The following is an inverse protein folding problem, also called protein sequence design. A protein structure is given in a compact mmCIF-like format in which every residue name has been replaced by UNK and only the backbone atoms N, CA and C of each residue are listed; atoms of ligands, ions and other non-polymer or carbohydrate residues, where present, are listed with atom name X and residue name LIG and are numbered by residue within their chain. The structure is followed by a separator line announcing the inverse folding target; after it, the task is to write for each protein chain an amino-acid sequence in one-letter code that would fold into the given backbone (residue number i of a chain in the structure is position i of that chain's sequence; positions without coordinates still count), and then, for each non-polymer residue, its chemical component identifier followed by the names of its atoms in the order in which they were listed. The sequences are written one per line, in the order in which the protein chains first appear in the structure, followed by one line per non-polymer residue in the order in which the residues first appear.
data_IF_853089992635
#
_entry.id   IF_853089992635
#
_cell.length_a   1.000
_cell.length_b   1.000
_cell.length_c   1.000
_cell.angle_alpha   90.00
_cell.angle_beta   90.00
_cell.angle_gamma   90.00
#
_symmetry.space_group_name_H-M   'P 1'
#
loop_
_entity.id
_entity.type
_entity.pdbx_description
1 polymer ?
#
# COMPACT_ATOMS: atom_id res chain seq x y z
N UNK A 1 58.20 9.84 35.00
CA UNK A 1 58.71 10.14 33.92
C UNK A 1 57.58 10.87 33.28
N UNK A 2 57.41 11.85 33.32
CA UNK A 2 56.00 13.00 32.84
C UNK A 2 56.48 12.67 30.69
N UNK A 3 55.08 12.10 30.26
CA UNK A 3 54.73 12.16 28.89
C UNK A 3 53.54 12.75 28.87
N UNK A 4 53.20 13.78 28.21
CA UNK A 4 52.33 14.84 27.36
C UNK A 4 51.57 13.98 26.63
N UNK A 5 49.83 14.68 27.03
CA UNK A 5 49.23 15.21 26.32
C UNK A 5 48.52 15.39 24.72
N UNK A 6 48.50 14.49 24.02
CA UNK A 6 48.47 15.61 22.63
C UNK A 6 46.49 16.08 22.77
N UNK A 7 46.82 16.85 22.58
CA UNK A 7 45.04 17.46 21.96
C UNK A 7 44.83 17.19 20.41
N UNK A 8 43.57 16.72 19.65
CA UNK A 8 43.76 16.54 18.61
C UNK A 8 42.64 17.41 17.96
N UNK A 9 42.65 18.76 17.33
CA UNK A 9 41.72 19.60 17.02
C UNK A 9 40.45 18.77 15.57
N UNK A 10 39.57 18.97 16.39
CA UNK A 10 38.36 18.79 15.37
C UNK A 10 38.24 19.98 14.26
N UNK A 11 38.41 19.86 12.87
CA UNK A 11 38.37 20.78 12.05
C UNK A 11 36.64 20.53 11.33
N UNK A 12 35.55 21.64 11.96
CA UNK A 12 34.25 21.70 11.26
C UNK A 12 34.85 22.19 10.14
N UNK A 13 34.07 22.02 9.16
CA UNK A 13 34.11 22.53 7.75
C UNK A 13 33.02 22.85 7.47
N UNK A 14 32.15 24.14 7.54
CA UNK A 14 31.05 24.49 7.36
C UNK A 14 30.89 24.72 6.24
N UNK A 15 29.72 24.04 5.25
CA UNK A 15 29.47 24.40 3.82
C UNK A 15 28.73 26.05 3.94
N UNK A 16 29.32 26.83 3.03
CA UNK A 16 28.73 28.07 3.24
C UNK A 16 27.77 27.80 1.60
N UNK A 17 26.84 28.42 1.92
CA UNK A 17 25.99 29.23 0.59
C UNK A 17 25.81 29.34 -0.64
N UNK A 18 25.20 28.64 -1.56
CA UNK A 18 25.02 28.78 -2.77
C UNK A 18 24.55 30.23 -3.32
N UNK A 19 24.93 31.31 -3.43
CA UNK A 19 23.90 32.05 -3.69
C UNK A 19 24.33 32.06 -5.29
N UNK A 20 23.51 32.44 -6.09
CA UNK A 20 23.30 32.47 -7.61
C UNK A 20 23.46 33.42 -7.86
N UNK A 21 24.08 34.21 -9.09
CA UNK A 21 24.06 35.65 -9.51
C UNK A 21 23.37 35.45 -11.19
N UNK A 22 22.61 35.91 -11.62
CA UNK A 22 22.06 36.20 -12.64
C UNK A 22 23.16 37.45 -13.11
N UNK A 23 23.62 37.11 -14.15
CA UNK A 23 24.21 38.06 -15.15
C UNK A 23 24.02 37.63 -16.60
N UNK A 24 23.46 38.29 -17.22
CA UNK A 24 23.34 38.96 -18.64
C UNK A 24 24.38 39.34 -19.17
N UNK A 25 25.10 38.54 -19.99
CA UNK A 25 26.12 38.64 -20.79
C UNK A 25 25.99 38.58 -22.47
N UNK A 26 25.37 39.86 -22.72
CA UNK A 26 25.46 40.19 -24.41
C UNK A 26 27.02 39.90 -25.02
N UNK A 27 27.03 39.10 -26.13
CA UNK A 27 28.36 38.80 -26.39
C UNK A 27 27.68 38.53 -28.37
N UNK A 28 28.14 39.87 -29.25
CA UNK A 28 27.72 39.89 -30.57
C UNK A 28 28.73 39.18 -31.77
N UNK A 29 28.17 39.25 -32.74
CA UNK A 29 28.80 38.71 -34.07
C UNK A 29 29.22 37.78 -34.37
N UNK A 30 28.65 37.02 -35.23
CA UNK A 30 28.57 36.43 -36.45
C UNK A 30 28.63 35.05 -36.38
N UNK A 31 27.93 34.53 -36.60
CA UNK A 31 27.32 32.87 -36.70
C UNK A 31 26.17 32.54 -37.61
N UNK A 32 26.39 32.30 -38.93
CA UNK A 32 25.35 32.12 -40.21
C UNK A 32 24.77 31.07 -39.97
N UNK A 33 23.35 31.26 -39.75
CA UNK A 33 22.25 30.55 -39.43
C UNK A 33 21.74 29.85 -40.50
N UNK A 34 21.74 28.43 -40.37
CA UNK A 34 22.25 27.17 -41.27
C UNK A 34 20.64 27.39 -41.39
N UNK A 35 19.83 27.39 -42.43
CA UNK A 35 18.48 26.86 -42.48
C UNK A 35 17.91 25.46 -42.13
N UNK A 36 17.11 25.24 -40.93
CA UNK A 36 16.55 23.86 -41.07
C UNK A 36 16.17 22.82 -41.88
N UNK A 37 16.08 22.20 -42.33
CA UNK A 37 15.24 21.32 -43.42
C UNK A 37 13.90 21.47 -43.13
N UNK A 38 13.21 22.30 -44.04
CA UNK A 38 11.92 22.12 -43.99
C UNK A 38 11.03 20.89 -44.42
N UNK A 39 10.81 20.01 -43.77
CA UNK A 39 9.85 18.75 -44.34
C UNK A 39 9.77 17.54 -43.38
N UNK A 40 9.25 17.75 -41.75
CA UNK A 40 8.92 16.27 -41.76
C UNK A 40 7.65 16.70 -41.41
N UNK A 41 6.82 16.51 -42.32
CA UNK A 41 5.17 16.18 -42.30
C UNK A 41 5.17 14.99 -41.19
N UNK A 42 4.79 15.63 -40.23
CA UNK A 42 4.15 14.53 -38.93
C UNK A 42 2.99 14.43 -40.10
N UNK A 43 2.75 12.93 -40.32
CA UNK A 43 1.71 12.48 -40.71
C UNK A 43 0.98 12.28 -39.51
N UNK A 44 -0.14 13.14 -39.35
CA UNK A 44 -1.31 13.27 -38.29
C UNK A 44 -1.96 11.37 -38.31
N UNK A 45 -1.49 10.77 -38.20
CA UNK A 45 -2.58 9.64 -38.26
C UNK A 45 -3.64 9.68 -36.78
N UNK A 46 -4.77 10.34 -38.07
CA UNK A 46 -5.97 10.65 -37.84
C UNK A 46 -6.50 9.01 -37.24
N UNK A 47 -6.65 8.52 -36.26
CA UNK A 47 -7.56 7.63 -35.76
C UNK A 47 -8.53 8.00 -35.69
N UNK A 48 -9.18 7.86 -36.71
CA UNK A 48 -11.07 8.15 -36.85
C UNK A 48 -11.33 7.21 -37.07
N UNK A 49 -11.36 6.40 -35.59
CA UNK A 49 -12.71 6.17 -34.78
C UNK A 49 -13.32 6.98 -33.78
N UNK A 50 -14.37 6.97 -33.96
CA UNK A 50 -15.46 7.89 -33.09
C UNK A 50 -14.56 6.90 -32.14
N UNK A 51 -14.52 8.07 -30.71
CA UNK A 51 -14.51 6.66 -29.49
C UNK A 51 -15.81 6.43 -29.16
N UNK A 52 -16.06 5.16 -29.12
CA UNK A 52 -17.52 4.94 -29.04
C UNK A 52 -17.37 4.90 -27.53
N UNK A 53 -18.69 5.67 -27.48
CA UNK A 53 -18.69 6.32 -26.18
C UNK A 53 -17.83 5.29 -24.90
N UNK A 54 -17.39 4.74 -24.32
CA UNK A 54 -16.45 3.91 -23.44
C UNK A 54 -18.05 4.20 -22.42
N UNK A 55 -18.70 2.97 -22.62
CA UNK A 55 -19.79 3.07 -20.97
C UNK A 55 -18.60 3.73 -19.97
N UNK A 56 -19.52 4.70 -19.37
CA UNK A 56 -19.02 4.79 -18.25
C UNK A 56 -18.72 3.49 -17.07
N UNK A 57 -17.45 3.11 -16.57
CA UNK A 57 -17.62 1.91 -15.69
C UNK A 57 -18.71 2.23 -14.77
N UNK A 58 -19.21 1.54 -14.17
CA UNK A 58 -20.51 1.38 -13.32
C UNK A 58 -19.99 2.06 -12.15
N UNK A 59 -20.72 3.43 -11.22
CA UNK A 59 -19.92 3.64 -10.29
C UNK A 59 -20.51 2.83 -9.55
N UNK A 60 -19.65 2.32 -8.29
CA UNK A 60 -20.25 1.73 -7.28
C UNK A 60 -20.98 2.12 -6.74
N UNK A 61 -22.47 2.12 -6.52
CA UNK A 61 -23.68 3.06 -6.39
C UNK A 61 -23.32 3.21 -5.21
N UNK A 62 -22.56 3.73 -4.20
CA UNK A 62 -22.95 4.27 -2.90
C UNK A 62 -24.35 3.98 -2.42
N UNK A 63 -24.81 3.35 -2.15
CA UNK A 63 -25.56 2.48 -1.41
C UNK A 63 -25.69 3.09 0.19
N UNK A 64 -26.53 4.24 0.40
CA UNK A 64 -26.53 4.84 1.88
C UNK A 64 -26.60 3.89 2.78
N UNK A 65 -25.86 2.46 2.48
CA UNK A 65 -25.89 1.55 3.48
C UNK A 65 -24.93 1.31 4.22
N UNK A 66 -25.24 1.85 5.89
CA UNK A 66 -23.75 0.92 6.97
C UNK A 66 -23.46 -0.09 5.82
N UNK A 67 -22.08 -0.31 5.86
CA UNK A 67 -21.29 -1.53 5.67
C UNK A 67 -21.50 -2.90 6.01
N UNK A 68 -22.57 -3.91 5.92
CA UNK A 68 -22.64 -5.34 6.48
C UNK A 68 -21.18 -5.51 6.13
N UNK A 69 -20.94 -6.45 7.32
CA UNK A 69 -20.03 -7.83 6.84
C UNK A 69 -19.69 -8.23 5.68
N UNK A 70 -20.77 -8.46 5.26
CA UNK A 70 -20.97 -8.81 3.37
C UNK A 70 -19.72 -8.11 2.79
N UNK A 71 -20.04 -6.96 2.93
CA UNK A 71 -19.46 -5.95 1.94
C UNK A 71 -17.85 -5.31 2.38
N UNK A 72 -17.12 -6.37 3.00
CA UNK A 72 -15.51 -6.57 4.03
C UNK A 72 -14.66 -7.57 3.22
N UNK A 73 -13.53 -7.05 3.00
CA UNK A 73 -12.72 -8.30 3.04
C UNK A 73 -11.75 -7.90 4.09
N UNK A 74 -10.48 -8.61 4.18
CA UNK A 74 -9.30 -8.64 4.71
C UNK A 74 -8.00 -9.26 3.88
N UNK A 75 -7.46 -8.15 3.23
CA UNK A 75 -6.20 -8.84 2.58
C UNK A 75 -4.83 -8.50 3.82
N UNK A 76 -4.27 -9.22 3.92
CA UNK A 76 -2.88 -9.82 4.37
C UNK A 76 -2.02 -9.86 3.08
N UNK A 77 -1.31 -8.78 3.29
CA UNK A 77 -0.49 -8.26 1.93
C UNK A 77 1.01 -8.43 2.48
N UNK A 78 1.75 -9.19 1.70
CA UNK A 78 3.41 -9.48 1.83
C UNK A 78 3.44 -9.85 3.10
N UNK A 79 2.71 -10.86 4.01
CA UNK A 79 3.54 -11.39 5.17
C UNK A 79 4.15 -12.56 4.82
N UNK A 80 3.98 -13.39 3.43
CA UNK A 80 4.53 -14.49 3.04
C UNK A 80 6.30 -14.06 2.43
N UNK A 81 7.06 -13.59 2.97
CA UNK A 81 8.52 -12.58 2.57
C UNK A 81 9.73 -13.31 2.98
N UNK A 82 10.60 -13.70 2.00
CA UNK A 82 11.79 -14.51 2.33
C UNK A 82 12.67 -13.31 3.27
N UNK A 83 12.16 -12.26 3.87
CA UNK A 83 13.44 -11.01 4.03
C UNK A 83 14.65 -11.16 3.39
N UNK A 84 14.55 -11.45 2.32
CA UNK A 84 16.16 -11.05 1.71
C UNK A 84 16.93 -10.09 0.95
N UNK A 85 16.23 -8.86 1.82
CA UNK A 85 16.80 -7.41 0.66
C UNK A 85 17.15 -7.17 1.47
N UNK A 86 18.09 -5.76 1.07
CA UNK A 86 18.48 -4.46 1.97
C UNK A 86 17.23 -3.99 2.74
N UNK A 87 17.49 -3.71 4.65
CA UNK A 87 16.59 -3.58 5.00
C UNK A 87 15.67 -4.28 6.18
N UNK A 88 15.79 -5.65 5.70
CA UNK A 88 14.89 -7.05 5.89
C UNK A 88 15.40 -7.04 7.39
N UNK A 89 16.56 -6.83 7.88
CA UNK A 89 16.76 -6.77 8.96
C UNK A 89 16.43 -5.95 10.10
N UNK A 90 16.09 -5.29 9.88
CA UNK A 90 15.16 -3.75 10.68
C UNK A 90 13.85 -3.93 10.69
N UNK A 91 13.12 -4.35 9.39
CA UNK A 91 12.08 -4.65 9.32
C UNK A 91 11.66 -6.06 10.04
N UNK A 92 11.98 -7.17 10.14
CA UNK A 92 12.30 -8.19 10.66
C UNK A 92 11.36 -8.34 12.31
N UNK A 93 11.95 -7.51 13.17
CA UNK A 93 10.69 -7.48 14.43
C UNK A 93 9.61 -6.95 14.32
N UNK A 94 9.65 -5.98 13.45
CA UNK A 94 8.36 -5.07 13.38
C UNK A 94 7.41 -5.93 12.73
N UNK A 95 8.07 -6.48 11.83
CA UNK A 95 6.95 -7.36 10.94
C UNK A 95 6.09 -8.32 11.62
N UNK A 96 7.34 -9.15 12.49
CA UNK A 96 6.39 -10.09 13.20
C UNK A 96 5.66 -9.78 14.11
N UNK A 97 5.93 -8.72 14.94
CA UNK A 97 5.03 -8.14 15.46
C UNK A 97 3.12 -7.86 14.82
N UNK A 98 3.43 -7.01 13.83
CA UNK A 98 2.49 -6.79 13.31
C UNK A 98 1.69 -8.36 12.64
N UNK A 99 2.56 -8.92 12.05
CA UNK A 99 1.91 -10.73 11.85
C UNK A 99 1.09 -11.05 13.27
N UNK A 100 1.78 -10.92 14.71
CA UNK A 100 0.60 -11.34 15.76
C UNK A 100 -0.57 -10.79 15.92
N UNK A 101 -0.61 -9.81 15.43
CA UNK A 101 -1.90 -8.66 15.25
C UNK A 101 -2.83 -8.85 14.15
N UNK A 102 -2.08 -9.20 12.78
CA UNK A 102 -2.69 -9.56 12.15
C UNK A 102 -3.74 -11.30 12.63
N UNK A 103 -2.97 -12.15 12.59
CA UNK A 103 -3.39 -13.36 12.54
C UNK A 103 -4.77 -13.43 14.04
N UNK A 104 -4.49 -12.64 14.85
CA UNK A 104 -5.71 -12.59 16.27
C UNK A 104 -7.18 -11.89 15.20
N UNK A 105 -6.42 -11.17 14.23
CA UNK A 105 -7.98 -9.95 13.70
C UNK A 105 -8.20 -10.56 12.30
N UNK A 106 -7.27 -11.82 11.91
CA UNK A 106 -7.55 -12.93 10.62
C UNK A 106 -8.53 -13.97 11.19
N UNK A 107 -8.39 -14.54 12.79
CA UNK A 107 -9.51 -15.38 13.10
C UNK A 107 -10.70 -14.99 13.52
N UNK A 108 -10.65 -14.17 14.17
CA UNK A 108 -11.90 -13.11 14.37
C UNK A 108 -12.60 -12.41 13.22
N UNK A 109 -11.83 -12.30 11.92
CA UNK A 109 -13.21 -11.76 11.32
C UNK A 109 -13.47 -13.06 10.35
N UNK A 110 -12.53 -13.98 9.96
CA UNK A 110 -12.93 -15.44 9.33
C UNK A 110 -14.22 -15.77 10.55
N UNK A 111 -14.33 -15.71 11.57
CA UNK A 111 -15.30 -16.44 12.82
C UNK A 111 -16.34 -15.82 12.39
N UNK A 112 -16.30 -14.49 11.35
CA UNK A 112 -17.63 -13.44 11.04
C UNK A 112 -17.83 -14.11 9.57
N UNK A 113 -16.96 -14.34 9.06
CA UNK A 113 -17.38 -14.98 7.62
C UNK A 113 -17.14 -13.95 6.58
N UNK A 114 -15.67 -13.55 7.27
CA UNK A 114 -15.47 -11.83 6.35
C UNK A 114 -14.07 -13.06 5.66
N UNK A 115 -14.07 -12.52 3.82
CA UNK A 115 -13.21 -13.20 2.97
C UNK A 115 -11.81 -12.56 3.68
N UNK A 116 -10.89 -14.04 3.24
CA UNK A 116 -9.56 -13.66 3.60
C UNK A 116 -8.97 -13.57 2.70
N UNK A 117 -7.97 -12.71 1.85
CA UNK A 117 -7.28 -12.67 0.84
C UNK A 117 -6.29 -12.66 0.69
N UNK A 118 -4.55 -13.49 0.38
CA UNK A 118 -3.19 -13.32 0.28
C UNK A 118 -3.29 -12.72 -0.89
N UNK A 119 -2.92 -10.92 -1.02
CA UNK A 119 -1.75 -10.58 -1.51
C UNK A 119 -0.44 -10.53 -1.40
N UNK A 120 0.33 -11.10 -2.36
CA UNK A 120 1.54 -11.30 -2.15
C UNK A 120 2.69 -11.29 -3.72
N UNK A 121 3.86 -10.57 -2.94
CA UNK A 121 4.78 -10.40 -4.20
C UNK A 121 5.25 -12.01 -4.58
N UNK A 122 5.06 -12.21 -6.10
CA UNK A 122 5.80 -13.12 -6.33
C UNK A 122 7.65 -13.35 -6.62
N UNK A 123 7.98 -12.01 -6.10
CA UNK A 123 9.98 -12.44 -6.12
C UNK A 123 10.40 -12.25 -7.10
N UNK A 124 10.23 -12.25 -8.67
CA UNK A 124 10.13 -12.04 -9.55
C UNK A 124 9.82 -13.66 -10.59
N UNK A 125 9.55 -14.46 -9.50
CA UNK A 125 9.33 -15.67 -10.15
C UNK A 125 8.17 -16.01 -10.85
N UNK A 126 7.89 -15.79 -12.51
CA UNK A 126 6.77 -16.22 -13.34
C UNK A 126 5.68 -17.01 -13.03
N UNK A 127 6.41 -18.30 -12.46
CA UNK A 127 6.04 -19.26 -12.64
C UNK A 127 5.59 -19.82 -11.01
N UNK A 128 5.76 -18.80 -10.14
CA UNK A 128 5.27 -19.52 -8.39
C UNK A 128 4.05 -19.16 -8.20
N UNK A 129 3.36 -20.46 -7.76
CA UNK A 129 2.34 -20.52 -7.17
C UNK A 129 2.50 -19.96 -5.46
N UNK A 130 1.33 -19.61 -4.96
CA UNK A 130 1.13 -18.89 -3.94
C UNK A 130 1.67 -19.87 -2.73
N UNK A 131 1.31 -21.20 -2.65
CA UNK A 131 1.80 -22.20 -2.11
C UNK A 131 3.05 -22.28 -1.77
N UNK A 132 3.79 -22.38 -3.10
CA UNK A 132 5.48 -22.14 -3.06
C UNK A 132 6.06 -21.05 -2.36
N UNK A 133 5.69 -20.08 -2.50
CA UNK A 133 6.27 -18.66 -2.01
C UNK A 133 5.88 -19.17 -0.20
N UNK A 134 4.31 -19.81 0.34
CA UNK A 134 4.39 -20.11 1.92
C UNK A 134 5.84 -21.23 2.24
N UNK A 135 5.75 -22.51 1.39
CA UNK A 135 6.86 -23.21 2.00
C UNK A 135 7.95 -22.87 1.58
N UNK A 136 8.60 -21.74 1.04
CA UNK A 136 9.93 -21.08 0.55
C UNK A 136 10.26 -20.27 2.01
N UNK A 137 9.45 -19.43 2.54
CA UNK A 137 9.49 -19.20 3.88
C UNK A 137 9.32 -20.01 5.23
N UNK A 138 8.97 -20.98 5.42
CA UNK A 138 8.54 -21.82 6.18
C UNK A 138 10.02 -22.26 5.76
N UNK A 139 10.53 -22.58 5.01
CA UNK A 139 12.00 -23.58 4.65
C UNK A 139 13.07 -22.25 5.45
N UNK A 140 13.02 -21.20 5.19
CA UNK A 140 13.78 -20.00 5.60
C UNK A 140 14.33 -20.15 7.00
N UNK A 141 13.36 -20.07 7.87
CA UNK A 141 13.16 -19.69 9.11
C UNK A 141 13.37 -18.09 9.82
N UNK A 142 13.20 -18.61 11.01
CA UNK A 142 13.74 -17.08 11.54
C UNK A 142 12.20 -16.22 11.40
N UNK A 143 12.31 -14.76 11.02
CA UNK A 143 10.96 -14.34 11.21
C UNK A 143 10.13 -14.44 9.97
N UNK A 144 10.76 -15.07 8.74
CA UNK A 144 10.18 -15.61 7.29
C UNK A 144 8.90 -16.72 8.23
N UNK A 145 9.92 -17.51 8.20
CA UNK A 145 8.88 -18.75 9.00
C UNK A 145 7.89 -18.55 10.29
N UNK A 146 8.29 -17.45 11.45
CA UNK A 146 7.13 -17.14 12.12
C UNK A 146 6.13 -16.65 11.48
N UNK A 147 6.37 -15.63 10.36
CA UNK A 147 5.17 -15.38 9.66
C UNK A 147 4.36 -15.96 9.34
N UNK A 148 5.11 -17.15 8.19
CA UNK A 148 4.19 -17.85 7.40
C UNK A 148 3.50 -19.22 8.41
N UNK A 149 4.05 -19.26 9.55
CA UNK A 149 3.36 -20.15 10.19
C UNK A 149 2.07 -19.12 11.21
N UNK A 150 2.27 -18.17 11.54
CA UNK A 150 1.11 -17.43 12.31
C UNK A 150 0.17 -17.20 11.30
N UNK A 151 0.52 -17.28 9.86
CA UNK A 151 -0.49 -16.35 8.86
C UNK A 151 -0.59 -17.34 7.62
N UNK A 152 -0.39 -18.85 8.16
CA UNK A 152 -0.44 -20.16 7.27
C UNK A 152 -1.95 -19.95 6.91
N UNK A 153 -1.99 -19.92 5.55
CA UNK A 153 -3.25 -19.87 4.31
C UNK A 153 -4.02 -21.14 5.33
N UNK A 154 -5.75 -21.26 5.20
CA UNK A 154 -6.43 -22.62 5.73
C UNK A 154 -7.46 -22.25 4.46
N UNK A 155 -7.66 -23.59 4.30
CA UNK A 155 -9.37 -23.58 2.90
C UNK A 155 -10.07 -22.74 3.02
N UNK A 156 -10.38 -22.28 1.98
CA UNK A 156 -11.59 -21.27 1.50
C UNK A 156 -10.69 -19.63 1.65
N UNK A 157 -9.08 -19.78 2.16
CA UNK A 157 -8.26 -18.12 1.83
C UNK A 157 -8.56 -18.10 0.22
N UNK A 158 -7.97 -17.12 -0.12
CA UNK A 158 -7.90 -16.99 -1.71
C UNK A 158 -6.20 -16.42 -1.46
N UNK A 159 -6.01 -16.54 -2.57
CA UNK A 159 -4.74 -15.50 -2.72
C UNK A 159 -4.46 -14.91 -4.37
N UNK A 160 -3.72 -13.47 -4.35
CA UNK A 160 -3.37 -12.94 -5.63
C UNK A 160 -1.98 -12.96 -5.96
N UNK A 161 -1.08 -12.92 -6.59
CA UNK A 161 0.64 -13.09 -6.73
C UNK A 161 0.37 -11.72 -7.36
N UNK A 162 1.14 -10.32 -6.83
CA UNK A 162 1.20 -9.20 -7.58
C UNK A 162 2.39 -9.39 -8.18
N UNK A 163 2.83 -8.85 -9.30
CA UNK A 163 4.19 -7.96 -9.84
C UNK A 163 5.10 -7.11 -9.42
N UNK A 164 4.42 -6.19 -8.89
CA UNK A 164 4.56 -4.50 -8.30
C UNK A 164 3.38 -4.63 -7.15
N UNK A 165 4.40 -3.20 -6.21
CA UNK A 165 3.58 -2.80 -4.75
C UNK A 165 1.95 -2.89 -4.81
N UNK A 166 1.33 -2.19 -5.30
CA UNK A 166 -0.21 -2.51 -5.21
C UNK A 166 -0.86 -3.91 -5.56
N UNK A 167 -1.37 -4.29 -4.60
CA UNK A 167 -2.53 -5.76 -4.92
C UNK A 167 -3.31 -5.80 -5.97
N UNK A 168 -3.41 -4.44 -6.18
CA UNK A 168 -4.69 -4.02 -7.58
C UNK A 168 -3.62 -4.19 -8.95
N UNK A 169 -2.32 -4.03 -8.91
CA UNK A 169 -1.60 -3.98 -10.09
C UNK A 169 -1.30 -5.10 -11.19
N UNK A 170 -1.90 -5.43 -12.32
CA UNK A 170 -1.65 -6.75 -13.47
C UNK A 170 -1.97 -7.87 -12.43
N UNK A 171 -3.18 -7.78 -11.07
CA UNK A 171 -3.81 -9.29 -10.55
C UNK A 171 -5.42 -9.03 -10.96
N UNK A 172 -5.92 -10.27 -10.68
CA UNK A 172 -7.29 -10.38 -10.63
C UNK A 172 -8.01 -9.68 -9.63
N UNK A 173 -7.39 -8.94 -8.63
CA UNK A 173 -8.14 -8.64 -7.01
C UNK A 173 -9.16 -7.86 -7.40
N UNK A 174 -9.53 -7.01 -8.21
CA UNK A 174 -10.71 -6.26 -8.99
C UNK A 174 -11.76 -7.10 -9.25
N UNK A 175 -11.82 -8.02 -9.83
CA UNK A 175 -12.53 -8.80 -10.35
C UNK A 175 -13.19 -10.30 -9.06
N UNK A 176 -12.28 -10.61 -7.97
CA UNK A 176 -12.65 -11.37 -7.01
C UNK A 176 -13.18 -10.25 -6.27
N UNK A 177 -12.88 -8.95 -5.85
CA UNK A 177 -13.36 -8.28 -4.94
C UNK A 177 -14.84 -7.75 -5.38
N UNK A 178 -15.04 -7.50 -6.55
CA UNK A 178 -16.56 -7.37 -7.31
C UNK A 178 -17.30 -9.03 -7.03
N UNK A 179 -16.88 -10.28 -7.40
CA UNK A 179 -17.53 -11.29 -6.66
C UNK A 179 -17.62 -11.42 -5.53
N UNK A 180 -17.00 -10.89 -4.54
CA UNK A 180 -17.02 -11.12 -3.45
C UNK A 180 -18.33 -9.77 -2.76
N UNK A 181 -18.87 -9.28 -3.62
CA UNK A 181 -19.55 -7.93 -3.11
C UNK A 181 -18.81 -6.67 -2.64
N UNK A 182 -17.69 -6.65 -2.08
CA UNK A 182 -16.67 -6.36 -1.61
C UNK A 182 -16.46 -4.13 -1.70
N UNK A 183 -17.00 -4.06 -0.80
CA UNK A 183 -17.10 -2.53 -0.70
C UNK A 183 -15.99 -1.74 0.29
N UNK A 184 -15.47 -2.36 1.24
CA UNK A 184 -15.05 -2.36 2.13
C UNK A 184 -13.38 -3.42 2.83
N UNK A 185 -11.73 -2.49 2.68
CA UNK A 185 -11.25 -3.03 2.56
C UNK A 185 -10.37 -3.40 3.87
N UNK A 186 -10.11 -4.05 4.72
CA UNK A 186 -8.92 -4.44 5.90
C UNK A 186 -7.74 -4.42 5.58
N UNK A 187 -6.82 -3.33 5.43
CA UNK A 187 -5.74 -3.68 4.60
C UNK A 187 -4.33 -4.00 5.78
N UNK A 188 -3.54 -4.98 5.93
CA UNK A 188 -2.77 -5.50 7.02
C UNK A 188 -1.51 -5.42 5.84
N UNK A 189 -0.45 -5.82 7.00
CA UNK A 189 1.02 -6.18 5.97
C UNK A 189 2.11 -5.26 6.46
N UNK A 190 3.26 -5.79 4.94
CA UNK A 190 4.66 -5.02 4.89
C UNK A 190 4.72 -4.59 3.32
N UNK A 191 5.26 -3.49 3.45
CA UNK A 191 5.97 -2.21 4.51
C UNK A 191 4.56 -1.21 4.48
N UNK A 192 4.26 -0.43 5.67
CA UNK A 192 3.37 0.20 5.34
C UNK A 192 3.17 1.86 4.53
N UNK A 193 4.55 2.20 4.56
CA UNK A 193 5.52 2.96 3.20
C UNK A 193 5.37 2.66 1.88
N UNK A 194 5.26 1.80 1.65
CA UNK A 194 5.39 0.77 0.27
C UNK A 194 3.91 0.24 -0.25
N UNK A 195 4.10 -1.34 0.01
CA UNK A 195 3.37 -2.21 -0.52
C UNK A 195 1.74 -1.16 -0.26
N UNK A 196 1.34 -1.20 1.31
CA UNK A 196 0.68 -1.04 1.68
C UNK A 196 -0.22 0.38 1.53
N UNK A 197 0.84 0.89 1.25
CA UNK A 197 0.15 2.76 1.35
C UNK A 197 -0.26 2.67 -0.70
N UNK A 198 0.47 2.10 -1.95
CA UNK A 198 0.33 1.77 -2.82
C UNK A 198 -1.17 1.01 -3.23
N UNK A 199 -1.50 0.29 -2.40
CA UNK A 199 -2.31 -0.79 -2.71
C UNK A 199 -3.94 0.43 -2.07
N UNK A 200 -3.31 0.81 -1.01
CA UNK A 200 -4.93 2.17 -0.22
C UNK A 200 -4.74 2.91 -1.28
N UNK A 201 -3.73 3.53 -2.26
CA UNK A 201 -3.85 4.40 -3.30
C UNK A 201 -4.96 3.81 -4.47
N UNK A 202 -4.90 2.66 -4.40
CA UNK A 202 -5.32 1.72 -5.73
C UNK A 202 -7.19 1.90 -5.18
N UNK A 203 -6.70 1.09 -3.76
CA UNK A 203 -8.27 1.19 -3.52
C UNK A 203 -9.14 2.06 -3.46
N UNK A 204 -8.85 3.56 -2.77
CA UNK A 204 -9.42 4.48 -2.75
C UNK A 204 -10.17 5.10 -4.06
N UNK A 205 -8.74 5.23 -5.08
CA UNK A 205 -9.31 5.47 -6.74
C UNK A 205 -10.18 4.41 -7.01
N UNK A 206 -10.43 2.96 -6.37
CA UNK A 206 -11.86 2.68 -6.33
C UNK A 206 -13.07 2.32 -5.85
N UNK A 207 -13.23 3.51 -4.77
CA UNK A 207 -13.79 3.64 -3.80
C UNK A 207 -14.31 2.73 -3.01
N UNK A 208 -13.65 2.32 -2.50
CA UNK A 208 -13.15 1.20 -1.52
C UNK A 208 -13.25 2.30 0.08
N UNK A 209 -13.81 1.54 0.80
CA UNK A 209 -13.83 2.11 2.36
C UNK A 209 -12.74 1.79 2.84
N UNK A 210 -11.42 2.24 3.62
CA UNK A 210 -10.58 1.66 3.89
C UNK A 210 -10.32 1.97 5.47
N UNK A 211 -9.77 0.53 5.95
CA UNK A 211 -9.35 -0.06 7.20
C UNK A 211 -7.63 -0.57 7.44
N UNK A 212 -7.05 0.51 8.01
CA UNK A 212 -5.34 -0.48 8.07
C UNK A 212 -4.98 -0.22 9.37
N UNK A 213 -5.27 -1.06 10.39
CA UNK A 213 -5.24 -1.20 11.91
C UNK A 213 -3.62 -0.99 11.75
N UNK A 214 -3.19 -0.01 12.95
CA UNK A 214 -1.65 0.44 12.95
C UNK A 214 -0.85 -0.42 13.37
N UNK A 215 -1.81 -1.30 14.26
CA UNK A 215 -0.63 -2.53 14.84
C UNK A 215 -0.52 -3.65 14.12
N UNK A 216 -1.52 -3.79 12.69
CA UNK A 216 -1.45 -4.80 11.71
C UNK A 216 -0.19 -4.65 10.26
N UNK A 217 0.17 -3.82 10.46
CA UNK A 217 1.57 -2.61 9.03
C UNK A 217 2.47 -2.74 10.29
N UNK A 218 3.91 -2.66 9.61
CA UNK A 218 5.28 -2.40 9.48
C UNK A 218 6.20 -2.00 8.16
N UNK A 219 6.49 -1.06 8.89
CA UNK A 219 7.53 -0.79 7.75
C UNK A 219 9.38 -1.21 8.62
N UNK A 220 10.43 -0.50 8.20
CA UNK A 220 11.53 -1.08 8.74
C UNK A 220 12.37 0.34 10.14
N UNK A 221 11.10 1.14 10.07
CA UNK A 221 11.52 2.24 11.04
C UNK A 221 9.75 2.60 11.75
N UNK A 222 9.67 2.50 12.89
CA UNK A 222 8.13 3.15 13.30
C UNK A 222 7.77 4.62 12.64
N UNK A 223 8.80 5.19 12.78
CA UNK A 223 8.53 6.65 11.80
C UNK A 223 7.92 6.39 10.53
N UNK A 224 8.54 5.82 10.20
CA UNK A 224 7.79 5.79 8.25
C UNK A 224 6.81 5.02 8.46
N UNK A 225 6.47 4.08 9.49
CA UNK A 225 5.24 3.41 9.61
C UNK A 225 4.18 4.59 9.42
N UNK A 226 4.51 5.78 10.99
CA UNK A 226 3.76 6.10 11.71
C UNK A 226 3.21 7.74 10.45
N UNK A 227 4.45 7.84 10.07
CA UNK A 227 4.37 8.98 8.35
C UNK A 227 3.22 8.45 7.70
N UNK A 228 3.15 7.16 7.23
CA UNK A 228 2.66 6.38 5.69
C UNK A 228 1.41 6.35 6.72
N UNK A 229 0.89 5.95 7.84
CA UNK A 229 -0.84 5.60 8.65
C UNK A 229 -1.31 7.67 8.69
N UNK A 230 -0.68 8.45 8.95
CA UNK A 230 -1.07 9.86 9.74
C UNK A 230 -1.43 10.59 7.41
N UNK A 231 -0.79 9.98 6.41
CA UNK A 231 -0.86 10.47 5.34
C UNK A 231 -2.20 9.57 4.58
N UNK A 232 -1.78 8.18 4.92
CA UNK A 232 -3.43 7.35 4.60
C UNK A 232 -4.97 7.88 4.97
N UNK A 233 -4.58 7.99 6.37
CA UNK A 233 -5.50 8.53 7.78
C UNK A 233 -6.13 10.36 6.70
N UNK A 234 -5.27 10.63 6.53
CA UNK A 234 -5.43 12.47 5.93
C UNK A 234 -6.20 11.76 4.70
N UNK A 235 -5.40 11.53 3.98
CA UNK A 235 -5.32 11.80 1.95
C UNK A 235 -6.53 11.09 1.83
N UNK A 236 -6.66 10.02 2.02
CA UNK A 236 -7.39 8.45 1.54
C UNK A 236 -8.55 8.40 2.77
N UNK A 237 -8.44 9.05 3.15
CA UNK A 237 -9.26 9.01 4.57
C UNK A 237 -9.99 7.35 5.00
N UNK A 238 -8.89 6.64 5.29
CA UNK A 238 -8.15 5.26 5.93
C UNK A 238 -9.02 5.87 7.65
N UNK A 239 -9.69 4.51 8.48
CA UNK A 239 -9.12 4.74 9.42
C UNK A 239 -7.99 3.77 9.64
N UNK A 240 -7.35 3.88 11.03
CA UNK A 240 -5.94 4.01 11.16
C UNK A 240 -5.93 3.20 12.39
N UNK A 241 -7.16 2.98 13.26
CA UNK A 241 -7.32 2.94 14.67
C UNK A 241 -7.31 0.91 14.87
N UNK A 242 -6.33 0.75 15.75
CA UNK A 242 -5.98 -0.81 16.36
C UNK A 242 -6.91 -1.57 15.75
N UNK A 243 -6.25 -3.00 15.71
CA UNK A 243 -7.34 -4.19 15.41
C UNK A 243 -8.24 -4.75 16.12
N UNK A 244 -8.09 -4.52 17.63
CA UNK A 244 -9.07 -4.81 18.55
C UNK A 244 -10.33 -4.07 18.20
N UNK A 245 -10.38 -2.76 17.87
CA UNK A 245 -11.03 -1.53 17.14
C UNK A 245 -12.00 -1.98 15.72
N UNK A 246 -11.40 -2.61 15.33
CA UNK A 246 -12.16 -3.51 13.91
C UNK A 246 -13.44 -4.14 14.09
N UNK A 247 -14.43 -3.13 14.07
CA UNK A 247 -15.66 -4.27 14.14
C UNK A 247 -16.40 -5.24 13.58
N UNK A 248 -16.55 -6.21 14.24
CA UNK A 248 -17.02 -7.11 14.32
C UNK A 248 -18.57 -6.98 13.45
N UNK A 249 -19.48 -7.68 12.87
CA UNK A 249 -20.75 -7.62 12.33
C UNK A 249 -21.26 -7.81 13.70
N UNK A 250 -20.63 -8.18 14.85
CA UNK A 250 -22.09 -8.89 15.74
C UNK A 250 -22.00 -7.30 16.47
N UNK A 251 -21.49 -5.85 16.80
CA UNK A 251 -21.73 -5.33 17.87
C UNK A 251 -22.48 -4.47 17.33
N UNK A 252 -23.16 -4.40 16.11
CA UNK A 252 -23.47 -3.36 15.34
C UNK A 252 -25.15 -3.06 15.71
N UNK A 253 -25.87 -4.87 16.10
CA UNK A 253 -26.84 -5.07 15.97
C UNK A 253 -27.93 -3.66 17.67
N UNK A 254 -27.40 -3.39 18.05
CA UNK A 254 -28.13 -2.66 19.58
C UNK A 254 -27.51 -1.50 19.67
N UNK A 255 -27.96 -0.51 18.67
CA UNK A 255 -28.32 1.12 18.96
C UNK A 255 -28.95 1.43 18.45
N UNK A 256 -30.08 1.92 19.22
CA UNK A 256 -31.67 2.19 18.56
C UNK A 256 -31.31 3.60 17.62
N UNK A 257 -31.76 3.90 16.92
CA UNK A 257 -31.92 5.00 15.98
C UNK A 257 -32.45 6.08 16.61
N UNK A 258 -32.35 7.16 16.86
CA UNK A 258 -33.24 8.69 17.65
C UNK A 258 -32.15 9.55 16.49
N UNK A 259 -32.64 9.84 15.58
CA UNK A 259 -32.56 11.42 15.14
C UNK A 259 -34.10 11.52 14.42
N UNK A 260 -34.22 12.84 14.78
CA UNK A 260 -35.55 13.86 15.02
C UNK A 260 -35.39 14.29 13.41
N UNK A 261 -36.03 14.53 12.08
CA UNK A 261 -36.07 15.13 11.14
C UNK A 261 -36.25 16.57 11.61
N UNK A 262 -35.66 17.30 11.20
CA UNK A 262 -36.00 18.93 11.11
C UNK A 262 -35.85 19.64 9.49
N UNK A 263 -37.40 19.53 9.93
CA UNK A 263 -38.33 19.99 8.95
C UNK A 263 -37.26 21.37 8.83
N UNK A 264 -36.85 21.53 7.61
CA UNK A 264 -36.24 23.19 7.04
C UNK A 264 -37.96 23.80 6.46
N UNK A 265 -38.67 24.71 6.88
CA UNK A 265 -39.59 25.92 6.68
C UNK A 265 -38.41 26.67 5.27
#
# INVERSE_FOLDING_TARGET
MRRRLGTAAVRTNGCAACRCPRRVAACGSGGQILPLPRGNSYVAHTYGTPLAAQRPMPSRKRSGHEPSARGTALLLVDFMNPLDFDGAGALAPHAVLAARCAARLRARMRGDGVPIIYANDNFGRRESEFSAVVASCEKRGGASATMARLLAPEPGDRSVLKPRHSAFFGTPLDFLLDELEVSRLVLTGLAADSCIMFTAHDAYLREFDLWIPADCVASEQDAWRDDALAYMARVLKARVDPSEEVESRAARATLPRSVPSQKFR
#
